data_IF_994460947853
#
_entry.id   IF_994460947853
#
_cell.length_a   1.000
_cell.length_b   1.000
_cell.length_c   1.000
_cell.angle_alpha   90.00
_cell.angle_beta   90.00
_cell.angle_gamma   90.00
#
_symmetry.space_group_name_H-M   'P 1'
#
loop_
_entity.id
_entity.type
_entity.pdbx_description
1 polymer ?
#
# COMPACT_ATOMS: atom_id res chain seq x y z
N UNK A 1 -3.57 6.30 22.93
CA UNK A 1 -4.18 6.32 21.22
C UNK A 1 -3.63 5.05 21.19
N UNK A 2 -4.36 4.04 20.45
CA UNK A 2 -3.85 2.87 20.15
C UNK A 2 -3.31 2.65 18.98
N UNK A 3 -1.93 2.02 18.96
CA UNK A 3 -1.29 2.29 17.38
C UNK A 3 -1.83 1.73 16.54
N UNK A 4 -1.89 1.50 15.45
CA UNK A 4 -2.43 1.53 14.02
C UNK A 4 -0.51 0.10 13.37
N UNK A 5 -1.10 -0.68 13.10
CA UNK A 5 -0.32 -1.26 12.33
C UNK A 5 -0.40 -1.34 10.45
N UNK A 6 0.14 -0.72 9.86
CA UNK A 6 -0.29 -0.58 8.71
C UNK A 6 0.79 -1.46 7.81
N UNK A 7 0.13 -2.40 6.50
CA UNK A 7 1.19 -2.96 5.44
C UNK A 7 1.00 -2.00 4.60
N UNK A 8 2.31 -1.80 3.94
CA UNK A 8 2.63 -0.81 2.81
C UNK A 8 2.91 -1.98 1.38
N UNK A 9 2.48 -2.52 0.91
CA UNK A 9 2.91 -3.20 -0.40
C UNK A 9 3.30 -2.55 -1.38
N UNK A 10 4.48 -2.73 -0.95
CA UNK A 10 5.25 -1.58 -2.49
C UNK A 10 5.80 -2.14 -3.65
N UNK A 11 5.43 -3.89 -3.98
CA UNK A 11 5.56 -4.67 -5.10
C UNK A 11 4.88 -3.89 -5.96
N UNK A 12 4.88 -4.20 -7.22
CA UNK A 12 4.35 -3.95 -8.23
C UNK A 12 4.62 -4.86 -9.32
N UNK A 13 3.91 -5.44 -10.72
CA UNK A 13 3.71 -6.42 -11.23
C UNK A 13 3.90 -5.85 -12.54
N UNK A 14 4.92 -4.23 -12.37
CA UNK A 14 5.56 -3.69 -13.63
C UNK A 14 5.60 -2.38 -13.05
N UNK A 15 6.60 -1.88 -14.23
CA UNK A 15 6.68 -0.53 -14.09
C UNK A 15 6.12 0.97 -13.63
N UNK A 16 4.30 0.31 -14.51
CA UNK A 16 4.20 1.01 -14.70
C UNK A 16 2.65 0.76 -13.25
N UNK A 17 2.76 -0.07 -12.27
CA UNK A 17 1.87 -0.58 -11.58
C UNK A 17 2.62 0.21 -9.96
N UNK A 18 3.71 0.03 -10.29
CA UNK A 18 4.50 0.63 -8.96
C UNK A 18 4.36 2.25 -8.79
N UNK A 19 3.61 2.51 -7.48
CA UNK A 19 3.53 4.02 -7.06
C UNK A 19 4.73 4.76 -6.25
N UNK A 20 4.82 5.37 -6.95
CA UNK A 20 6.17 6.03 -6.16
C UNK A 20 6.27 6.37 -4.84
N UNK A 21 7.51 6.51 -4.09
CA UNK A 21 8.11 6.43 -3.10
C UNK A 21 7.07 8.16 -2.30
N UNK A 22 7.51 8.81 -3.15
CA UNK A 22 6.83 10.13 -2.74
C UNK A 22 5.40 10.37 -2.05
N UNK A 23 4.25 9.35 -2.82
CA UNK A 23 3.18 9.25 -2.74
C UNK A 23 2.38 8.37 -1.30
N UNK A 24 3.84 7.47 -1.23
CA UNK A 24 3.67 6.71 -0.16
C UNK A 24 4.03 7.71 0.86
N UNK A 25 5.20 8.11 1.42
CA UNK A 25 5.61 9.12 2.00
C UNK A 25 4.85 10.49 2.48
N UNK A 26 4.15 10.75 1.78
CA UNK A 26 2.75 11.64 1.93
C UNK A 26 2.06 11.59 2.71
N UNK A 27 1.35 10.11 1.90
CA UNK A 27 0.41 9.27 3.01
C UNK A 27 1.26 8.94 4.24
N UNK A 28 2.16 8.47 4.56
CA UNK A 28 2.52 8.13 5.99
C UNK A 28 2.80 9.26 6.95
N UNK A 29 3.28 11.02 5.99
CA UNK A 29 3.17 12.02 7.02
C UNK A 29 1.79 12.56 7.34
N UNK A 30 0.88 12.03 6.48
CA UNK A 30 -0.59 13.05 6.79
C UNK A 30 -1.33 11.61 7.49
N UNK A 31 -0.73 10.57 7.87
CA UNK A 31 -1.61 9.42 8.81
C UNK A 31 -0.91 9.50 10.14
N UNK A 32 0.53 9.78 10.50
CA UNK A 32 1.48 9.91 11.55
C UNK A 32 0.83 10.91 12.32
N UNK A 33 0.19 12.04 11.56
CA UNK A 33 -0.01 13.23 12.13
C UNK A 33 -1.66 13.08 13.10
N UNK A 34 -2.25 12.25 13.02
CA UNK A 34 -3.70 11.94 13.19
C UNK A 34 -3.48 10.35 14.58
N UNK A 35 -2.59 9.22 14.20
CA UNK A 35 -2.19 8.44 14.43
C UNK A 35 -0.90 7.67 14.85
N UNK A 36 -0.77 7.10 16.00
CA UNK A 36 0.66 6.29 16.03
C UNK A 36 0.57 4.98 15.19
N UNK A 37 1.58 4.92 14.38
CA UNK A 37 1.60 4.29 13.52
C UNK A 37 2.87 3.68 13.44
N UNK A 38 2.64 1.71 13.15
CA UNK A 38 3.88 0.91 12.75
C UNK A 38 3.69 0.84 11.22
N UNK A 39 4.35 0.93 10.33
CA UNK A 39 4.57 0.60 8.61
C UNK A 39 5.39 -0.85 8.69
N UNK A 40 4.34 -1.61 7.65
CA UNK A 40 5.48 -3.09 7.13
C UNK A 40 5.64 -2.96 5.95
N UNK A 41 7.04 -3.10 5.64
CA UNK A 41 7.00 -2.98 4.18
C UNK A 41 7.42 -3.69 3.09
N UNK A 42 6.41 -4.18 2.27
CA UNK A 42 6.35 -5.41 1.76
C UNK A 42 6.69 -5.69 0.11
N UNK A 43 7.91 -5.56 0.70
CA UNK A 43 9.14 -5.40 -1.01
C UNK A 43 9.62 -6.70 -1.21
N UNK A 44 9.51 -6.89 -2.99
CA UNK A 44 10.88 -8.13 -3.30
C UNK A 44 12.21 -7.41 -3.54
N UNK A 45 12.75 -8.07 -4.23
CA UNK A 45 14.49 -7.92 -4.51
C UNK A 45 15.00 -7.29 -5.73
N UNK A 46 13.35 -6.71 -6.31
CA UNK A 46 14.06 -5.80 -8.37
C UNK A 46 14.52 -4.79 -7.13
N UNK A 47 15.64 -4.03 -7.97
CA UNK A 47 16.20 -3.06 -8.21
C UNK A 47 15.36 -1.80 -7.96
N UNK A 48 14.33 -1.57 -8.46
CA UNK A 48 13.73 -0.74 -8.64
C UNK A 48 12.46 -0.11 -7.17
N UNK A 49 12.30 -1.57 -6.63
CA UNK A 49 11.19 -1.80 -5.37
C UNK A 49 12.20 -1.69 -4.01
N UNK A 50 13.90 -2.30 -4.24
CA UNK A 50 14.61 -1.56 -3.56
C UNK A 50 14.79 0.05 -3.37
N UNK A 51 14.67 0.61 -4.44
CA UNK A 51 14.87 1.83 -3.99
C UNK A 51 13.91 2.56 -3.77
N UNK A 52 12.62 2.15 -3.99
CA UNK A 52 11.39 2.48 -3.14
C UNK A 52 11.68 2.93 -1.64
N UNK A 53 12.14 1.39 -0.95
CA UNK A 53 11.65 0.95 0.18
C UNK A 53 13.20 1.70 0.61
N UNK A 54 14.26 2.35 0.07
CA UNK A 54 15.36 2.95 0.59
C UNK A 54 15.07 4.14 0.67
N UNK A 55 14.16 5.08 -0.23
CA UNK A 55 13.45 6.20 -0.16
C UNK A 55 12.85 6.37 1.03
N UNK A 56 12.14 5.58 1.36
CA UNK A 56 10.78 5.38 2.69
C UNK A 56 11.78 5.24 4.25
N UNK A 57 13.04 4.38 4.16
CA UNK A 57 13.86 4.09 5.02
C UNK A 57 14.63 5.41 5.28
N UNK A 58 14.85 6.09 4.36
CA UNK A 58 15.79 7.72 4.64
C UNK A 58 15.12 8.77 5.18
N UNK A 59 13.32 8.34 5.29
CA UNK A 59 12.58 9.46 6.28
C UNK A 59 12.70 9.43 7.54
N UNK A 60 12.13 10.49 8.26
CA UNK A 60 11.88 10.73 9.94
C UNK A 60 11.01 9.32 10.18
N UNK A 61 10.32 8.59 9.25
CA UNK A 61 9.43 7.64 9.58
C UNK A 61 10.31 6.64 10.03
N UNK A 62 11.19 6.41 9.35
CA UNK A 62 12.23 5.00 9.66
C UNK A 62 12.12 3.75 11.01
N UNK A 63 12.27 5.12 12.51
CA UNK A 63 11.99 4.16 13.09
C UNK A 63 10.67 3.14 13.54
N UNK A 64 9.74 3.64 12.59
CA UNK A 64 8.65 3.19 12.94
C UNK A 64 8.80 2.26 11.77
N UNK A 65 9.20 1.66 10.83
CA UNK A 65 9.42 1.20 9.25
C UNK A 65 9.85 -0.33 9.74
N UNK A 66 9.39 -1.42 9.56
CA UNK A 66 10.15 -2.96 9.15
C UNK A 66 9.68 -3.15 7.88
N UNK A 67 11.10 -3.79 7.26
CA UNK A 67 11.67 -4.07 6.13
C UNK A 67 11.09 -5.45 5.90
N UNK A 68 10.25 -5.79 5.16
CA UNK A 68 9.66 -7.27 4.78
C UNK A 68 10.90 -8.31 4.00
N UNK A 69 11.47 -7.50 3.11
CA UNK A 69 12.16 -8.15 1.96
C UNK A 69 13.09 -9.55 2.04
N UNK A 70 13.85 -9.70 3.25
CA UNK A 70 14.49 -10.71 3.59
C UNK A 70 13.33 -11.60 4.68
N UNK A 71 12.38 -11.94 4.37
CA UNK A 71 11.38 -12.58 5.15
C UNK A 71 11.00 -13.59 4.53
N UNK A 72 11.12 -15.33 4.83
CA UNK A 72 10.27 -16.08 4.18
C UNK A 72 8.34 -15.75 3.97
N UNK A 73 7.82 -16.13 2.91
CA UNK A 73 6.13 -16.38 3.07
C UNK A 73 5.74 -16.62 4.34
N UNK A 74 6.08 -17.80 4.88
CA UNK A 74 5.74 -17.95 6.17
C UNK A 74 5.87 -17.41 7.38
N UNK A 75 7.06 -16.34 7.04
CA UNK A 75 7.36 -15.13 8.28
C UNK A 75 6.64 -14.31 8.14
N UNK A 76 5.78 -13.97 6.68
CA UNK A 76 5.03 -12.27 6.51
C UNK A 76 3.89 -13.07 6.84
N UNK A 77 3.15 -14.16 6.80
CA UNK A 77 1.61 -14.07 7.01
C UNK A 77 1.50 -13.52 8.79
N UNK A 78 1.89 -14.26 9.43
CA UNK A 78 1.51 -13.23 10.66
C UNK A 78 1.43 -12.15 10.77
N UNK A 79 2.00 -11.34 10.63
CA UNK A 79 2.92 -10.04 10.34
C UNK A 79 1.56 -9.43 9.67
N UNK A 80 1.03 -9.93 8.17
CA UNK A 80 -0.11 -9.62 7.63
C UNK A 80 -1.49 -9.56 8.52
N UNK A 81 -1.69 -10.56 9.12
CA UNK A 81 -2.75 -10.88 10.05
C UNK A 81 -2.22 -10.03 11.23
N UNK A 82 -1.77 -9.51 11.78
CA UNK A 82 -1.69 -8.65 12.60
C UNK A 82 -1.96 -7.04 11.97
N UNK A 83 -1.99 -7.17 10.66
CA UNK A 83 -2.20 -5.81 10.30
C UNK A 83 -3.44 -5.04 10.93
N UNK A 84 -3.74 -4.10 10.96
CA UNK A 84 -5.12 -2.85 10.79
C UNK A 84 -5.17 -3.00 9.74
N UNK A 85 -4.55 -2.28 8.60
CA UNK A 85 -4.99 -2.65 7.19
C UNK A 85 -3.90 -2.22 6.73
N UNK A 86 -4.14 -2.93 5.18
CA UNK A 86 -2.86 -2.98 3.90
C UNK A 86 -3.24 -1.99 3.35
N UNK A 87 -2.47 -1.23 2.90
CA UNK A 87 -2.60 -0.39 1.19
C UNK A 87 -1.25 -0.57 0.41
N UNK A 88 -1.62 -0.99 -0.55
CA UNK A 88 -1.15 -2.32 -1.55
C UNK A 88 -0.95 -1.72 -2.98
N UNK A 89 -0.03 -1.62 -3.88
CA UNK A 89 0.11 -1.68 -4.89
C UNK A 89 -0.95 -2.67 -5.93
N UNK A 90 -1.25 -2.60 -6.49
CA UNK A 90 -2.27 -3.82 -7.43
C UNK A 90 -0.92 -5.04 -8.02
N UNK A 91 -1.11 -5.99 -6.84
CA UNK A 91 0.45 -7.16 -6.45
C UNK A 91 -0.70 -8.20 -6.04
N UNK A 92 0.70 -9.44 -5.53
CA UNK A 92 0.16 -10.30 -4.67
C UNK A 92 -0.30 -10.32 -3.39
N UNK A 93 0.79 -8.80 -2.83
CA UNK A 93 0.11 -8.77 -1.89
C UNK A 93 -0.95 -8.33 -1.04
N UNK A 94 -2.05 -7.64 -2.46
CA UNK A 94 -3.03 -7.05 -2.22
C UNK A 94 -3.94 -8.01 -1.86
N UNK A 95 -4.10 -8.98 -3.34
CA UNK A 95 -4.71 -9.94 -2.78
C UNK A 95 -4.53 -11.33 -1.64
N UNK A 96 -3.07 -11.35 -1.08
CA UNK A 96 -2.85 -12.05 0.01
C UNK A 96 -4.06 -11.58 1.26
N UNK A 97 -2.87 -10.25 1.26
CA UNK A 97 -4.08 -9.27 2.12
C UNK A 97 -5.53 -8.68 2.53
N UNK A 98 -6.41 -9.24 1.20
CA UNK A 98 -7.81 -9.47 1.43
C UNK A 98 -8.24 -11.01 2.07
N UNK A 99 -7.39 -11.41 0.96
CA UNK A 99 -7.78 -13.27 1.44
C UNK A 99 -7.64 -13.32 2.56
N UNK A 100 -6.84 -12.59 3.25
CA UNK A 100 -6.39 -13.33 4.84
C UNK A 100 -7.77 -12.25 6.05
N UNK A 101 -8.43 -11.46 5.10
CA UNK A 101 -9.76 -10.48 6.22
C UNK A 101 -8.93 -9.31 6.50
N UNK A 102 -7.82 -9.00 5.91
CA UNK A 102 -7.30 -7.54 6.16
C UNK A 102 -7.75 -6.33 5.29
N UNK A 103 -8.25 -5.35 5.71
CA UNK A 103 -9.17 -4.06 4.58
C UNK A 103 -7.85 -3.66 3.95
N UNK A 104 -7.83 -3.92 2.72
CA UNK A 104 -7.06 -3.57 2.35
C UNK A 104 -7.50 -2.54 1.12
N UNK A 105 -6.55 -1.36 0.84
CA UNK A 105 -6.50 -0.45 -0.15
C UNK A 105 -5.67 -0.48 -1.07
N UNK A 106 -6.43 -0.78 -2.23
CA UNK A 106 -5.74 -1.35 -3.50
C UNK A 106 -5.22 -0.21 -4.22
N UNK A 107 -4.15 0.04 -4.70
CA UNK A 107 -3.92 1.56 -5.48
C UNK A 107 -3.82 1.09 -7.19
N UNK A 108 -5.04 1.23 -7.65
CA UNK A 108 -5.38 1.10 -9.06
C UNK A 108 -4.51 2.04 -10.28
N UNK A 109 -3.00 1.65 -10.53
CA UNK A 109 -2.78 2.46 -11.44
C UNK A 109 -2.99 2.14 -12.78
N UNK A 110 -2.65 1.28 -13.20
CA UNK A 110 -2.82 0.95 -14.50
C UNK A 110 -3.79 -0.93 -15.04
N UNK A 111 -4.23 -0.72 -13.98
CA UNK A 111 -4.97 -2.35 -14.10
C UNK A 111 -6.29 -2.16 -14.24
N UNK A 112 -7.37 -3.09 -14.99
CA UNK A 112 -8.83 -3.04 -15.03
C UNK A 112 -9.13 -3.00 -13.09
N UNK A 113 -9.88 -2.20 -12.95
CA UNK A 113 -10.64 -2.00 -11.68
C UNK A 113 -10.96 -3.05 -10.76
N UNK A 114 -11.71 -4.44 -11.85
CA UNK A 114 -12.02 -5.40 -11.19
C UNK A 114 -11.23 -6.03 -10.45
N UNK A 115 -10.01 -5.78 -10.77
CA UNK A 115 -8.68 -6.95 -9.93
C UNK A 115 -8.54 -6.37 -8.52
N UNK A 116 -8.99 -5.09 -8.47
CA UNK A 116 -8.64 -4.40 -6.98
C UNK A 116 -10.38 -4.04 -6.28
N UNK A 117 -11.37 -4.74 -6.84
CA UNK A 117 -12.61 -4.57 -6.24
C UNK A 117 -14.08 -5.58 -6.13
N UNK A 118 -12.96 -7.21 -6.29
CA UNK A 118 -13.80 -8.61 -6.06
C UNK A 118 -14.37 -8.60 -4.58
N UNK A 119 -13.82 -8.48 -3.52
CA UNK A 119 -13.70 -8.64 -2.21
C UNK A 119 -14.52 -7.48 -1.62
N UNK A 120 -15.26 -7.52 -0.59
CA UNK A 120 -15.53 -6.65 -0.04
C UNK A 120 -14.90 -6.09 1.32
N UNK A 121 -13.34 -6.96 1.48
CA UNK A 121 -12.11 -6.45 2.09
C UNK A 121 -11.27 -5.63 1.30
N UNK A 122 -11.26 -5.18 -0.39
CA UNK A 122 -10.88 -3.87 -0.96
C UNK A 122 -11.99 -2.96 -1.14
N UNK A 123 -10.59 -2.02 -1.25
CA UNK A 123 -11.21 -0.49 -1.46
C UNK A 123 -10.07 0.02 -2.57
N UNK A 124 -10.58 -0.27 -3.44
CA UNK A 124 -9.67 0.47 -4.58
C UNK A 124 -9.47 2.24 -4.80
N UNK A 125 -8.58 2.75 -4.99
CA UNK A 125 -8.02 4.25 -4.99
C UNK A 125 -7.65 4.11 -6.60
N UNK A 126 -8.56 5.10 -7.66
CA UNK A 126 -8.07 5.30 -9.03
C UNK A 126 -6.98 6.60 -9.39
N UNK A 127 -6.40 6.70 -10.13
CA UNK A 127 -5.58 8.20 -10.53
C UNK A 127 -6.80 9.02 -10.77
N UNK A 128 -6.04 10.30 -10.12
CA UNK A 128 -7.16 11.29 -10.49
C UNK A 128 -7.07 12.27 -11.46
N UNK A 129 -8.72 12.40 -11.58
CA UNK A 129 -8.63 12.75 -12.90
C UNK A 129 -9.41 11.47 -14.21
N UNK A 130 -9.50 10.10 -13.53
CA UNK A 130 -10.08 8.86 -14.24
C UNK A 130 -11.23 8.51 -13.35
N UNK A 131 -12.07 8.25 -13.79
CA UNK A 131 -13.26 7.41 -14.00
C UNK A 131 -13.36 5.97 -13.53
N UNK A 132 -12.32 5.57 -14.51
CA UNK A 132 -12.27 4.09 -14.54
C UNK A 132 -10.63 3.72 -14.95
N UNK A 133 -9.80 2.63 -15.04
CA UNK A 133 -8.94 1.87 -15.11
C UNK A 133 -8.52 0.82 -16.09
N UNK A 134 -7.31 1.16 -16.93
CA UNK A 134 -7.22 -0.31 -17.74
C UNK A 134 -5.70 -0.36 -17.77
N UNK A 135 -5.76 -1.15 -18.67
CA UNK A 135 -3.96 -1.31 -18.83
C UNK A 135 -2.80 -0.66 -19.39
N UNK A 136 -3.87 0.36 -19.93
CA UNK A 136 -3.18 1.54 -20.76
C UNK A 136 -3.41 2.71 -19.87
N UNK A 137 -4.06 3.30 -18.55
CA UNK A 137 -4.65 4.19 -17.78
C UNK A 137 -2.78 5.26 -17.64
N UNK A 138 -1.84 4.28 -17.06
CA UNK A 138 -0.51 4.49 -16.66
C UNK A 138 -0.57 5.75 -15.84
N UNK A 139 -1.61 5.13 -13.92
CA UNK A 139 -2.03 6.18 -13.52
C UNK A 139 -1.13 6.65 -12.06
N UNK A 140 0.16 5.85 -12.20
CA UNK A 140 0.98 5.71 -11.26
C UNK A 140 1.34 6.90 -10.11
N UNK A 141 1.42 8.30 -11.00
CA UNK A 141 1.75 9.62 -10.31
C UNK A 141 0.77 10.39 -9.75
N UNK A 142 0.06 9.69 -10.38
CA UNK A 142 -1.56 10.48 -9.86
C UNK A 142 -2.71 9.76 -8.62
N UNK A 143 -2.26 8.99 -8.42
CA UNK A 143 -2.57 8.15 -7.08
C UNK A 143 -2.76 9.34 -6.35
N UNK A 144 -3.70 9.79 -5.34
CA UNK A 144 -3.41 11.15 -4.07
C UNK A 144 -3.47 10.19 -2.58
N UNK A 145 -2.48 10.58 -2.24
CA UNK A 145 -2.66 10.37 -0.79
C UNK A 145 -3.65 10.96 0.28
N UNK A 146 -3.82 11.97 -0.29
CA UNK A 146 -5.22 12.58 0.39
C UNK A 146 -6.28 11.18 0.43
N UNK A 147 -6.93 10.91 -0.84
CA UNK A 147 -7.37 10.16 -0.80
C UNK A 147 -7.55 8.76 0.16
N UNK A 148 -5.73 8.33 -0.13
CA UNK A 148 -5.70 6.93 0.77
C UNK A 148 -5.90 7.56 2.37
N UNK A 149 -5.46 8.62 2.43
CA UNK A 149 -5.95 8.92 4.32
C UNK A 149 -7.04 9.03 4.25
N UNK A 150 -8.10 9.30 3.58
CA UNK A 150 -9.31 9.38 4.11
C UNK A 150 -9.91 8.04 3.96
N UNK A 151 -10.06 7.04 3.05
CA UNK A 151 -10.07 6.10 2.65
C UNK A 151 -10.01 5.50 3.97
N UNK A 152 -8.34 5.36 4.56
CA UNK A 152 -8.11 4.40 5.77
C UNK A 152 -8.97 5.14 6.95
N UNK A 153 -9.56 6.29 7.42
CA UNK A 153 -10.17 6.98 7.98
C UNK A 153 -11.61 6.56 8.20
N UNK A 154 -12.17 6.54 7.21
CA UNK A 154 -13.50 5.89 6.51
C UNK A 154 -13.49 4.06 7.51
N UNK A 155 -12.44 3.40 6.62
CA UNK A 155 -12.29 1.89 7.35
C UNK A 155 -12.11 1.73 8.90
N UNK A 156 -11.59 2.56 9.71
CA UNK A 156 -11.11 2.79 10.81
C UNK A 156 -11.98 3.50 11.73
N UNK A 157 -12.99 3.87 11.23
CA UNK A 157 -14.17 4.97 12.28
C UNK A 157 -15.30 3.75 12.69
#
# INVERSE_FOLDING_TARGET
>A
SKEINILLGIVGSGPTKRVPAKIFIDFMRLVTQKHKCRFFLATGKNIEEQKILLEILSTTFKNNCYALDNLSLNEILPIIKNCNISICNDSSFSHLSSGLGIDTIVLMSDTPLLYGNYSPKMYPIIPDGENTVTHDTRGKDRINPDKIFEQLNNILS
#
